data_IF_621164503404
#
_entry.id   IF_621164503404
#
_cell.length_a   1.000
_cell.length_b   1.000
_cell.length_c   1.000
_cell.angle_alpha   90.00
_cell.angle_beta   90.00
_cell.angle_gamma   90.00
#
_symmetry.space_group_name_H-M   'P 1'
#
loop_
_entity.id
_entity.type
_entity.pdbx_description
1 polymer ?
#
# COMPACT_ATOMS: atom_id res chain seq x y z
N UNK A 1 -10.27 -10.76 15.36
CA UNK A 1 -11.23 -10.47 14.31
C UNK A 1 -11.19 -9.03 14.08
N UNK A 2 -10.37 -8.93 12.84
CA UNK A 2 -10.05 -7.91 12.60
C UNK A 2 -11.53 -7.01 12.19
N UNK A 3 -11.23 -5.94 11.79
CA UNK A 3 -12.48 -5.12 11.14
C UNK A 3 -13.20 -5.72 10.37
N UNK A 4 -14.71 -5.31 10.19
CA UNK A 4 -15.74 -5.52 9.26
C UNK A 4 -15.41 -5.50 7.93
N UNK A 5 -14.11 -4.10 7.61
CA UNK A 5 -13.77 -4.04 6.29
C UNK A 5 -11.69 -3.51 6.02
N UNK A 6 -11.74 -4.54 7.50
CA UNK A 6 -9.86 -5.41 7.09
C UNK A 6 -9.22 -4.32 8.20
N UNK A 7 -8.73 -2.89 7.87
CA UNK A 7 -7.65 -1.88 9.11
C UNK A 7 -7.75 -0.52 9.07
N UNK A 8 -7.61 0.25 9.84
CA UNK A 8 -7.14 1.71 10.07
C UNK A 8 -5.24 1.53 9.61
N UNK A 9 -4.83 1.56 8.30
CA UNK A 9 -3.46 2.11 8.30
C UNK A 9 -3.38 3.07 7.30
N UNK A 10 -2.97 3.98 7.34
CA UNK A 10 -2.59 5.27 6.79
C UNK A 10 -2.18 4.82 5.10
N UNK A 11 -2.00 3.52 4.99
CA UNK A 11 -1.72 2.85 3.75
C UNK A 11 -3.02 2.84 2.84
N UNK A 12 -2.93 3.58 1.64
CA UNK A 12 -4.57 3.58 1.00
C UNK A 12 -4.20 2.32 -0.34
N UNK A 13 -4.75 1.83 -0.55
CA UNK A 13 -4.59 0.75 -1.73
C UNK A 13 -4.41 1.80 -3.03
N UNK A 14 -4.81 2.92 -3.09
CA UNK A 14 -4.85 3.42 -4.25
C UNK A 14 -3.93 4.94 -4.20
N UNK A 15 -2.99 5.39 -4.66
CA UNK A 15 -1.48 6.12 -4.84
C UNK A 15 -2.05 7.09 -5.88
N UNK A 16 -1.62 8.32 -5.91
CA UNK A 16 -1.16 8.80 -7.23
C UNK A 16 0.48 8.66 -7.68
N UNK A 17 0.26 8.37 -9.45
CA UNK A 17 2.02 8.14 -9.80
C UNK A 17 2.52 9.19 -9.36
N UNK A 18 3.69 8.93 -9.48
CA UNK A 18 4.38 10.39 -8.97
C UNK A 18 5.24 10.54 -10.63
N UNK A 19 5.18 9.43 -11.74
CA UNK A 19 5.64 9.81 -13.03
C UNK A 19 4.70 10.51 -13.74
N UNK A 20 2.93 9.88 -13.84
CA UNK A 20 2.66 10.12 -14.75
C UNK A 20 1.40 11.04 -14.04
N UNK A 21 1.46 10.75 -12.56
CA UNK A 21 0.17 11.91 -12.11
C UNK A 21 -0.98 10.61 -12.08
N UNK A 22 -0.93 9.54 -12.64
CA UNK A 22 -2.29 8.77 -12.97
C UNK A 22 -2.30 8.14 -11.66
N UNK A 23 -3.60 6.60 -11.40
CA UNK A 23 -3.63 6.09 -10.72
C UNK A 23 -2.67 4.76 -10.73
N UNK A 24 -2.29 4.99 -9.33
CA UNK A 24 -1.82 3.33 -9.09
C UNK A 24 -2.19 2.39 -8.11
N UNK A 25 -2.12 1.07 -8.14
CA UNK A 25 -2.85 0.36 -7.34
C UNK A 25 -2.29 -0.43 -6.39
N UNK A 26 -2.03 -0.50 -5.16
CA UNK A 26 -1.98 -1.83 -4.46
C UNK A 26 -1.40 -3.17 -5.28
N UNK A 27 -0.65 -3.59 -5.63
CA UNK A 27 0.19 -5.04 -5.94
C UNK A 27 -0.61 -6.11 -4.86
N UNK A 28 -1.39 -7.11 -5.07
CA UNK A 28 -1.22 -8.24 -3.94
C UNK A 28 0.10 -8.74 -3.53
N UNK A 29 0.04 -8.96 -1.94
CA UNK A 29 1.03 -9.17 -0.97
C UNK A 29 1.15 -10.28 -0.85
N UNK A 30 2.21 -11.20 -1.14
CA UNK A 30 2.37 -12.80 -1.03
C UNK A 30 2.05 -13.26 0.06
N UNK A 31 1.70 -12.72 1.53
CA UNK A 31 1.15 -12.68 2.66
C UNK A 31 0.18 -12.31 3.44
N UNK A 32 -0.89 -11.82 2.76
CA UNK A 32 -1.77 -11.28 2.81
C UNK A 32 -2.91 -11.41 4.66
N UNK A 33 -3.18 -12.30 4.48
CA UNK A 33 -2.82 -12.88 6.14
C UNK A 33 -2.26 -12.54 6.98
N UNK A 34 -1.08 -11.82 6.67
CA UNK A 34 0.13 -11.64 8.10
C UNK A 34 -0.42 -9.48 8.22
N UNK A 35 -0.15 -9.40 9.67
CA UNK A 35 -0.26 -7.98 9.46
C UNK A 35 0.99 -7.55 8.58
N UNK A 36 1.31 -6.16 8.31
CA UNK A 36 1.70 -5.73 8.08
C UNK A 36 3.15 -4.97 9.11
N UNK A 37 4.18 -5.10 9.00
CA UNK A 37 5.77 -5.10 9.76
C UNK A 37 6.42 -3.58 9.16
N UNK A 38 6.69 -2.90 10.69
CA UNK A 38 7.95 -1.77 9.65
C UNK A 38 9.27 -2.04 9.24
N UNK A 39 9.42 -1.89 7.75
CA UNK A 39 9.99 -2.12 6.72
C UNK A 39 9.27 -3.05 5.81
N UNK A 40 8.43 -3.80 5.73
CA UNK A 40 7.97 -4.23 4.94
C UNK A 40 7.58 -3.73 3.92
N UNK A 41 7.73 -4.01 1.85
CA UNK A 41 7.88 -3.62 0.90
C UNK A 41 6.48 -3.72 0.25
N UNK A 42 5.60 -2.40 0.23
CA UNK A 42 4.74 -2.37 -0.99
C UNK A 42 4.89 -1.77 -2.57
N UNK A 43 4.08 -3.00 -3.18
CA UNK A 43 4.40 -2.61 -4.51
C UNK A 43 2.84 -2.18 -4.78
N UNK A 44 2.90 -1.13 -5.81
CA UNK A 44 2.19 -0.64 -6.68
C UNK A 44 2.53 -0.11 -7.54
N UNK A 45 1.39 -0.36 -8.67
CA UNK A 45 1.28 -0.22 -10.23
C UNK A 45 0.31 0.70 -10.81
N UNK A 46 1.00 1.47 -11.44
CA UNK A 46 0.34 2.67 -12.42
C UNK A 46 -0.56 1.74 -13.37
N UNK A 47 -2.05 1.97 -13.81
CA UNK A 47 -2.68 1.74 -14.39
C UNK A 47 -2.50 2.47 -15.92
N UNK A 48 -1.80 3.81 -15.85
CA UNK A 48 -1.96 4.49 -17.12
C UNK A 48 -1.36 4.17 -17.68
N UNK A 49 0.68 3.97 -17.10
CA UNK A 49 2.02 4.42 -17.71
C UNK A 49 2.56 2.88 -17.58
N UNK A 50 2.15 1.83 -16.38
CA UNK A 50 2.56 0.85 -16.05
C UNK A 50 3.53 1.07 -15.30
N UNK A 51 4.32 1.87 -14.75
CA UNK A 51 5.62 2.07 -13.85
C UNK A 51 4.83 1.05 -12.95
N UNK A 52 6.46 0.82 -11.74
CA UNK A 52 6.08 0.63 -10.61
C UNK A 52 6.68 0.85 -9.83
N UNK A 53 6.41 1.14 -8.47
CA UNK A 53 6.60 1.96 -7.25
C UNK A 53 6.53 0.74 -6.07
N UNK A 54 7.76 0.73 -4.92
CA UNK A 54 7.75 0.13 -4.19
C UNK A 54 7.92 1.12 -2.34
N UNK A 55 6.98 1.38 -2.17
CA UNK A 55 7.21 2.19 -0.53
C UNK A 55 7.43 1.11 0.51
N UNK A 56 8.05 1.55 1.34
CA UNK A 56 8.66 1.00 2.45
C UNK A 56 7.51 1.40 3.69
N UNK A 57 7.00 0.38 4.66
CA UNK A 57 6.00 0.67 5.42
C UNK A 57 6.73 1.21 6.54
N UNK A 58 6.83 2.19 7.54
CA UNK A 58 7.39 3.17 8.18
C UNK A 58 6.23 3.26 9.12
N UNK A 59 6.89 3.40 10.83
CA UNK A 59 6.30 3.48 11.64
C UNK A 59 5.09 4.05 11.53
N UNK A 60 4.79 5.67 11.17
CA UNK A 60 3.67 6.18 11.46
C UNK A 60 2.73 5.96 10.13
N UNK A 61 3.27 4.75 9.64
CA UNK A 61 2.56 3.80 8.64
C UNK A 61 0.96 3.00 9.26
N UNK A 62 1.71 2.49 10.28
CA UNK A 62 0.74 1.76 10.86
C UNK A 62 -0.13 2.01 11.93
N UNK A 63 0.14 3.17 12.83
CA UNK A 63 -0.28 3.98 13.44
C UNK A 63 -1.69 4.45 13.05
N UNK A 64 -2.71 4.16 13.93
CA UNK A 64 -4.19 4.39 13.47
C UNK A 64 -4.35 5.93 14.29
N UNK A 65 -4.67 7.12 14.14
CA UNK A 65 -4.88 8.16 14.56
C UNK A 65 -6.46 7.77 15.44
#
# INVERSE_FOLDING_TARGET
>A
MGNPDGQPFRLSAEITCVDCLGRAFLMPRSYPDEPLAVGDVLSYRCQDCGDRWDLVVEEDDLDPD
#
